data_IF_931632835032
#
_entry.id   IF_931632835032
#
_cell.length_a   1.000
_cell.length_b   1.000
_cell.length_c   1.000
_cell.angle_alpha   90.00
_cell.angle_beta   90.00
_cell.angle_gamma   90.00
#
_symmetry.space_group_name_H-M   'P 1'
#
loop_
_entity.id
_entity.type
_entity.pdbx_description
1 polymer ?
#
# COMPACT_ATOMS: atom_id res chain seq x y z
N UNK A 1 -48.30 -23.55 10.40
CA UNK A 1 -47.10 -22.57 11.36
C UNK A 1 -46.41 -21.17 9.76
N UNK A 2 -47.24 -20.12 9.96
CA UNK A 2 -46.38 -19.23 9.29
C UNK A 2 -45.53 -18.83 10.05
N UNK A 3 -43.96 -18.80 9.05
CA UNK A 3 -42.73 -18.72 9.00
C UNK A 3 -42.63 -17.23 9.80
N UNK A 4 -41.54 -16.91 10.66
CA UNK A 4 -41.27 -15.38 10.95
C UNK A 4 -40.61 -14.49 10.03
N UNK A 5 -41.17 -13.84 9.56
CA UNK A 5 -40.58 -12.77 8.41
C UNK A 5 -39.09 -12.52 8.64
N UNK A 6 -38.24 -13.30 7.95
CA UNK A 6 -36.76 -13.31 8.24
C UNK A 6 -36.36 -11.86 8.26
N UNK A 7 -35.32 -11.33 8.92
CA UNK A 7 -34.78 -9.56 9.35
C UNK A 7 -34.54 -9.35 7.67
N UNK A 8 -34.44 -8.38 7.56
CA UNK A 8 -34.15 -7.70 6.50
C UNK A 8 -33.05 -7.63 6.38
N UNK A 9 -32.10 -8.55 5.45
CA UNK A 9 -30.83 -8.10 5.04
C UNK A 9 -30.10 -6.55 4.50
N UNK A 10 -29.49 -5.98 5.32
CA UNK A 10 -28.99 -4.37 5.32
C UNK A 10 -27.54 -4.37 4.69
N UNK A 11 -26.56 -4.13 3.83
CA UNK A 11 -25.55 -4.40 3.37
C UNK A 11 -24.70 -2.93 3.40
N UNK A 12 -23.58 -2.84 3.96
CA UNK A 12 -22.86 -1.90 4.64
C UNK A 12 -22.35 -1.33 3.42
N UNK A 13 -22.29 -0.26 2.48
CA UNK A 13 -21.24 0.50 1.65
C UNK A 13 -20.20 0.89 2.09
N UNK A 14 -19.31 0.24 1.67
CA UNK A 14 -18.01 0.50 2.51
C UNK A 14 -17.37 1.82 1.33
N UNK A 15 -16.64 2.94 2.06
CA UNK A 15 -16.40 3.94 1.63
C UNK A 15 -14.60 3.92 0.82
N UNK A 16 -14.31 4.44 -0.25
CA UNK A 16 -12.88 5.05 -0.01
C UNK A 16 -12.08 5.85 1.19
N UNK A 17 -11.06 5.76 1.51
CA UNK A 17 -10.03 6.77 1.89
C UNK A 17 -9.25 7.40 1.32
N UNK A 18 -9.27 8.77 1.54
CA UNK A 18 -8.60 10.15 1.03
C UNK A 18 -8.75 11.41 1.70
N UNK A 19 -7.19 11.34 2.20
CA UNK A 19 -6.57 12.94 2.90
C UNK A 19 -6.99 12.33 3.89
N UNK A 20 -7.28 11.58 4.81
CA UNK A 20 -7.38 11.06 6.28
C UNK A 20 -9.04 10.80 6.38
N UNK A 21 -9.77 10.81 5.61
CA UNK A 21 -11.17 11.08 5.57
C UNK A 21 -12.44 10.04 4.58
N UNK A 22 -13.36 9.28 4.63
CA UNK A 22 -14.13 8.14 4.27
C UNK A 22 -15.11 9.10 3.54
N UNK A 23 -14.85 9.58 2.24
CA UNK A 23 -16.08 9.93 1.45
C UNK A 23 -16.45 9.24 0.61
N UNK A 24 -17.68 9.15 -0.06
CA UNK A 24 -18.13 8.74 -1.12
C UNK A 24 -17.62 9.05 -2.28
N UNK A 25 -17.47 8.11 -3.37
CA UNK A 25 -17.34 8.56 -4.53
C UNK A 25 -18.07 9.72 -5.15
N UNK A 26 -18.10 10.74 -5.89
CA UNK A 26 -18.78 11.81 -6.34
C UNK A 26 -19.36 11.37 -7.56
N UNK A 27 -19.64 10.09 -7.93
CA UNK A 27 -20.14 9.35 -9.03
C UNK A 27 -21.32 8.54 -8.40
N UNK A 28 -21.59 8.23 -7.02
CA UNK A 28 -22.10 7.73 -7.00
C UNK A 28 -22.59 6.14 -6.58
N UNK A 29 -21.41 5.66 -7.53
CA UNK A 29 -21.52 4.12 -8.05
C UNK A 29 -20.85 3.10 -7.01
N UNK A 30 -21.10 2.22 -6.99
CA UNK A 30 -20.82 0.99 -6.32
C UNK A 30 -21.05 -0.37 -7.08
N UNK A 31 -20.01 -1.24 -6.37
CA UNK A 31 -20.30 -2.54 -7.02
C UNK A 31 -20.33 -3.29 -5.49
N UNK A 32 -20.50 -4.80 -6.17
CA UNK A 32 -21.09 -6.00 -4.77
C UNK A 32 -19.87 -6.46 -4.82
N UNK A 33 -19.29 -6.76 -3.39
CA UNK A 33 -18.59 -7.60 -2.96
C UNK A 33 -18.98 -8.94 -2.93
N UNK A 34 -18.39 -10.02 -3.14
CA UNK A 34 -18.95 -11.75 -3.17
C UNK A 34 -17.75 -12.31 -2.06
N UNK A 35 -18.19 -13.20 -1.36
CA UNK A 35 -17.58 -13.78 -0.46
C UNK A 35 -16.65 -14.55 -1.64
N UNK A 36 -15.86 -15.57 -1.09
CA UNK A 36 -14.92 -16.53 -2.58
C UNK A 36 -15.90 -17.96 -2.03
N UNK A 37 -16.84 -17.67 -1.97
CA UNK A 37 -18.15 -19.08 -2.55
C UNK A 37 -18.87 -18.08 -3.59
N UNK A 38 -19.21 -17.10 -3.53
CA UNK A 38 -19.46 -16.40 -4.80
C UNK A 38 -20.92 -15.21 -3.90
N UNK A 39 -21.11 -15.41 -2.47
CA UNK A 39 -22.20 -15.13 -1.93
C UNK A 39 -22.12 -13.48 -1.92
N UNK A 40 -22.97 -12.39 -2.10
CA UNK A 40 -22.63 -11.39 -2.14
C UNK A 40 -22.47 -10.91 -0.31
N UNK A 41 -21.82 -10.09 0.08
CA UNK A 41 -21.45 -9.91 1.36
C UNK A 41 -21.66 -8.31 1.79
N UNK A 42 -21.41 -7.34 0.71
CA UNK A 42 -21.51 -6.05 0.97
C UNK A 42 -20.96 -5.23 -0.18
N UNK A 43 -21.49 -3.92 0.12
CA UNK A 43 -21.29 -3.20 -1.76
C UNK A 43 -19.77 -2.36 -1.38
N UNK A 44 -18.85 -2.14 -2.02
CA UNK A 44 -17.60 -1.15 -2.07
C UNK A 44 -18.37 -0.09 -2.74
N UNK A 45 -17.55 0.87 -2.63
CA UNK A 45 -17.48 2.53 -3.87
C UNK A 45 -16.55 1.95 -5.14
N UNK A 46 -17.46 2.43 -6.02
CA UNK A 46 -16.51 2.08 -7.48
C UNK A 46 -16.16 3.71 -7.53
N UNK A 47 -14.52 3.67 -6.98
CA UNK A 47 -13.55 5.16 -7.54
C UNK A 47 -14.04 5.39 -8.44
N UNK A 48 -13.97 6.51 -9.26
CA UNK A 48 -13.69 7.22 -10.39
C UNK A 48 -12.66 8.08 -10.77
N UNK A 49 -12.30 8.59 -11.85
CA UNK A 49 -10.96 9.08 -12.26
C UNK A 49 -10.71 10.33 -11.21
N UNK A 50 -11.99 11.29 -11.26
CA UNK A 50 -11.64 12.53 -10.22
C UNK A 50 -11.35 12.27 -8.75
N UNK A 51 -12.12 10.69 -8.19
CA UNK A 51 -11.85 10.19 -6.68
C UNK A 51 -10.05 9.99 -6.76
N UNK A 52 -9.32 9.25 -7.78
CA UNK A 52 -8.08 8.77 -7.95
C UNK A 52 -7.03 10.29 -7.97
N UNK A 53 -7.45 11.42 -8.78
CA UNK A 53 -6.90 12.65 -8.92
C UNK A 53 -7.07 13.12 -7.40
N UNK A 54 -8.34 13.83 -6.72
CA UNK A 54 -7.90 13.93 -5.57
C UNK A 54 -7.07 13.27 -4.47
N UNK A 55 -6.86 11.65 -4.67
CA UNK A 55 -6.02 10.90 -4.05
C UNK A 55 -4.77 11.53 -4.12
N UNK A 56 -4.28 11.39 -5.45
CA UNK A 56 -2.85 11.61 -5.67
C UNK A 56 -2.48 13.36 -5.34
N UNK A 57 -3.73 14.16 -5.62
CA UNK A 57 -3.36 15.44 -4.78
C UNK A 57 -3.14 15.21 -2.87
N UNK A 58 -4.03 14.86 -2.32
CA UNK A 58 -3.74 14.56 -0.99
C UNK A 58 -2.58 13.69 -0.76
N UNK A 59 -2.10 13.00 -1.61
CA UNK A 59 -0.88 12.22 -1.24
C UNK A 59 0.36 12.76 -1.56
N UNK A 60 0.39 13.96 -2.66
CA UNK A 60 1.37 14.79 -2.70
C UNK A 60 1.21 16.13 -2.23
N UNK A 61 0.26 16.05 -1.30
CA UNK A 61 0.83 17.50 -0.73
C UNK A 61 1.21 16.79 1.15
N UNK A 62 0.62 15.32 1.77
CA UNK A 62 1.05 14.53 2.71
C UNK A 62 2.55 13.90 2.60
N UNK A 63 3.44 14.23 0.79
CA UNK A 63 4.70 13.22 0.80
C UNK A 63 6.15 14.47 1.60
N UNK A 64 6.31 15.47 1.56
CA UNK A 64 7.11 16.26 2.02
C UNK A 64 6.71 15.99 3.64
N UNK A 65 5.81 16.77 3.86
CA UNK A 65 6.05 16.49 5.67
C UNK A 65 6.25 15.29 5.84
N UNK A 66 5.35 13.95 5.10
CA UNK A 66 6.01 12.48 5.99
C UNK A 66 7.36 12.66 5.93
N UNK A 67 7.88 12.54 4.58
CA UNK A 67 9.08 12.64 4.50
C UNK A 67 10.28 13.56 5.46
N UNK A 68 9.81 14.86 6.13
CA UNK A 68 10.88 15.21 7.01
C UNK A 68 10.05 14.83 8.40
N UNK A 69 9.67 14.28 8.70
CA UNK A 69 9.70 13.03 9.95
C UNK A 69 10.70 12.38 9.92
N UNK A 70 11.07 12.50 11.31
CA UNK A 70 12.36 11.59 11.97
C UNK A 70 12.08 9.99 11.68
N UNK A 71 13.29 9.50 11.35
CA UNK A 71 12.99 8.06 10.94
C UNK A 71 12.62 7.59 12.53
N UNK A 72 12.66 7.57 13.60
CA UNK A 72 11.87 7.19 14.74
C UNK A 72 10.54 7.51 14.97
N UNK A 73 10.23 8.43 14.04
CA UNK A 73 8.77 9.12 14.47
C UNK A 73 7.99 8.20 13.56
N UNK A 74 8.62 7.99 12.13
CA UNK A 74 7.95 7.37 11.51
C UNK A 74 7.98 5.70 11.86
N UNK A 75 8.99 5.12 12.23
CA UNK A 75 8.90 3.94 13.35
C UNK A 75 7.53 3.63 14.16
N UNK A 76 7.45 5.05 14.96
CA UNK A 76 6.76 4.75 15.89
C UNK A 76 4.95 4.51 15.41
N UNK A 77 5.38 5.35 14.69
CA UNK A 77 3.52 5.74 13.61
C UNK A 77 3.21 4.18 13.44
N UNK A 78 4.36 3.29 12.29
CA UNK A 78 4.04 2.40 11.70
C UNK A 78 3.20 1.01 12.77
N UNK A 79 4.85 1.62 13.98
CA UNK A 79 4.67 0.41 14.88
C UNK A 79 2.71 0.79 15.53
N UNK A 80 2.66 1.44 15.79
CA UNK A 80 0.98 2.16 16.44
C UNK A 80 -0.04 1.34 15.20
N UNK A 81 0.28 1.46 13.81
CA UNK A 81 0.04 0.29 13.35
C UNK A 81 -0.96 -0.98 13.23
N UNK A 82 0.45 -1.22 13.73
CA UNK A 82 0.90 -2.97 14.13
C UNK A 82 -0.60 -2.96 14.91
N UNK A 83 -0.01 -2.18 16.37
CA UNK A 83 -0.88 -2.28 18.08
C UNK A 83 -2.26 -2.14 17.35
N UNK A 84 -2.95 -1.53 16.56
CA UNK A 84 -4.33 -0.77 16.15
C UNK A 84 -5.20 -1.91 15.68
N UNK A 85 -4.04 -2.86 14.75
CA UNK A 85 -4.21 -3.67 13.88
C UNK A 85 -4.42 -5.08 15.27
N UNK A 86 -3.39 -5.35 16.11
CA UNK A 86 -3.85 -6.44 17.27
C UNK A 86 -5.00 -6.55 17.47
N UNK A 87 -5.68 -5.25 18.16
CA UNK A 87 -6.50 -4.47 19.06
C UNK A 87 -8.11 -5.32 17.88
N UNK A 88 -8.12 -5.63 16.99
CA UNK A 88 -9.20 -5.89 15.49
C UNK A 88 -8.91 -7.09 15.36
N UNK A 89 -7.59 -7.68 15.55
CA UNK A 89 -7.34 -9.03 14.83
C UNK A 89 -8.54 -10.47 14.56
N UNK A 90 -9.13 -10.16 15.53
CA UNK A 90 -10.60 -11.38 15.00
C UNK A 90 -11.28 -11.10 14.20
N UNK A 91 -11.79 -9.42 13.92
CA UNK A 91 -12.35 -9.02 12.77
C UNK A 91 -11.66 -9.15 11.67
N UNK A 92 -10.22 -8.88 11.11
CA UNK A 92 -9.38 -9.00 10.19
C UNK A 92 -9.25 -10.65 9.73
N UNK A 93 -9.79 -11.93 11.03
CA UNK A 93 -9.44 -12.74 10.50
C UNK A 93 -11.24 -13.36 9.98
N UNK A 94 -11.93 -12.69 10.38
CA UNK A 94 -13.55 -13.62 9.80
C UNK A 94 -13.45 -12.48 8.36
N UNK A 95 -12.56 -11.32 8.12
CA UNK A 95 -13.08 -10.73 6.92
C UNK A 95 -11.66 -11.07 5.95
N UNK A 96 -10.99 -11.86 6.57
CA UNK A 96 -10.00 -12.62 5.66
C UNK A 96 -10.04 -14.22 5.00
N UNK A 97 -10.81 -14.50 5.96
CA UNK A 97 -11.62 -15.87 5.93
C UNK A 97 -12.39 -16.34 4.68
N UNK A 98 -13.50 -14.94 5.00
CA UNK A 98 -14.78 -15.07 4.20
C UNK A 98 -14.24 -14.28 2.43
N UNK A 99 -13.18 -13.28 2.62
CA UNK A 99 -12.84 -12.82 1.11
C UNK A 99 -12.43 -13.88 0.52
N UNK A 100 -10.97 -14.76 1.05
CA UNK A 100 -9.87 -15.18 0.57
C UNK A 100 -10.22 -16.86 0.43
N UNK A 101 -11.70 -17.19 0.97
CA UNK A 101 -12.29 -18.69 1.27
C UNK A 101 -11.42 -19.52 2.17
N UNK A 102 -10.55 -18.90 3.02
CA UNK A 102 -9.43 -19.60 4.20
C UNK A 102 -10.08 -20.36 4.85
N UNK A 103 -9.71 -21.59 5.65
CA UNK A 103 -10.71 -22.49 6.42
C UNK A 103 -9.44 -22.66 7.34
N UNK A 104 -9.54 -23.24 8.76
CA UNK A 104 -8.51 -23.17 9.67
C UNK A 104 -7.67 -22.32 10.24
N UNK A 105 -6.95 -22.70 10.77
CA UNK A 105 -5.90 -21.35 11.29
C UNK A 105 -4.93 -20.56 10.38
N UNK A 106 -5.56 -21.30 9.02
CA UNK A 106 -5.33 -20.02 7.94
C UNK A 106 -5.41 -18.61 7.57
N UNK A 107 -6.33 -18.13 8.03
CA UNK A 107 -6.89 -16.67 8.35
C UNK A 107 -6.00 -16.34 9.24
N UNK A 108 -6.21 -16.84 10.42
CA UNK A 108 -5.32 -16.50 11.89
C UNK A 108 -3.65 -16.45 11.19
N UNK A 109 -3.04 -17.19 10.59
CA UNK A 109 -1.88 -17.09 9.96
C UNK A 109 -1.32 -15.71 9.00
N UNK A 110 -2.12 -15.60 8.62
CA UNK A 110 -2.31 -14.34 7.28
C UNK A 110 -1.93 -12.98 8.28
N UNK A 111 -3.18 -12.80 9.17
CA UNK A 111 -3.20 -11.61 9.66
C UNK A 111 -2.57 -11.09 10.85
N UNK A 112 -1.66 -12.51 11.31
CA UNK A 112 -0.99 -12.27 12.46
C UNK A 112 0.50 -12.04 11.74
N UNK A 113 0.80 -12.85 10.62
CA UNK A 113 1.51 -12.36 9.72
C UNK A 113 1.75 -11.15 9.36
N UNK A 114 1.00 -10.60 9.23
CA UNK A 114 0.32 -8.90 8.36
C UNK A 114 0.81 -7.99 9.84
N UNK A 115 0.36 -7.84 10.77
CA UNK A 115 0.54 -7.54 11.63
C UNK A 115 2.45 -7.48 11.98
N UNK A 116 2.94 -9.02 12.29
CA UNK A 116 4.37 -8.75 12.29
C UNK A 116 5.00 -8.13 11.25
N UNK A 117 4.45 -8.23 9.88
CA UNK A 117 5.01 -7.23 8.49
C UNK A 117 5.11 -6.01 8.92
N UNK A 118 4.31 -5.45 9.80
CA UNK A 118 4.40 -3.78 10.18
C UNK A 118 5.16 -3.63 11.14
N UNK A 119 5.31 -4.51 11.89
CA UNK A 119 6.56 -4.49 12.79
C UNK A 119 8.12 -4.46 12.67
N UNK A 120 8.00 -5.73 11.56
CA UNK A 120 9.05 -5.75 10.96
C UNK A 120 9.72 -4.40 9.73
N UNK A 121 8.70 -4.06 9.41
CA UNK A 121 9.22 -2.37 8.30
C UNK A 121 9.60 -1.34 9.32
N UNK A 122 8.69 -1.19 10.33
CA UNK A 122 8.86 -0.36 11.71
C UNK A 122 9.94 0.02 11.94
N UNK A 123 10.65 -1.62 12.37
CA UNK A 123 11.98 -1.93 12.84
C UNK A 123 13.31 -1.47 11.60
N UNK A 124 12.75 -1.02 10.27
CA UNK A 124 13.76 -0.47 9.63
C UNK A 124 14.01 0.74 10.01
N UNK A 125 13.01 1.51 9.80
CA UNK A 125 13.04 3.06 9.72
C UNK A 125 14.50 3.68 10.05
N UNK A 126 15.03 3.52 11.19
CA UNK A 126 16.35 3.76 12.07
C UNK A 126 17.50 3.57 11.66
N UNK A 127 17.54 2.23 10.23
CA UNK A 127 18.40 1.19 9.78
C UNK A 127 18.70 2.08 8.12
N UNK A 128 17.58 2.59 7.31
CA UNK A 128 17.99 2.78 6.01
C UNK A 128 19.08 3.09 5.78
N UNK A 129 18.99 4.64 6.38
CA UNK A 129 20.52 5.29 5.59
C UNK A 129 21.90 5.07 7.05
N UNK A 130 21.84 4.03 7.12
CA UNK A 130 23.35 2.96 7.98
C UNK A 130 23.49 2.23 6.93
N UNK A 131 22.07 1.36 6.47
CA UNK A 131 22.83 0.33 5.73
C UNK A 131 22.80 0.10 4.29
N UNK A 132 21.62 1.72 3.02
CA UNK A 132 22.18 2.05 2.08
C UNK A 132 22.48 3.33 1.64
N UNK A 133 23.06 3.79 2.54
CA UNK A 133 23.94 5.00 2.45
C UNK A 133 25.16 4.36 2.36
N UNK A 134 25.42 5.36 2.11
CA UNK A 134 27.39 5.38 1.62
C UNK A 134 28.45 6.55 1.96
N UNK A 135 29.83 6.31 2.72
CA UNK A 135 30.73 6.97 2.20
C UNK A 135 31.50 6.32 1.11
N UNK A 136 31.67 7.33 0.08
CA UNK A 136 32.53 7.12 -1.06
C UNK A 136 33.65 7.63 -1.16
N UNK A 137 34.82 6.79 -1.35
CA UNK A 137 36.19 7.52 -1.60
C UNK A 137 36.36 7.87 -3.15
N UNK A 138 37.19 9.29 -3.06
CA UNK A 138 37.27 10.08 -4.31
C UNK A 138 38.76 10.60 -3.95
N UNK A 139 39.64 10.71 -5.03
CA UNK A 139 40.62 11.06 -5.72
C UNK A 139 40.78 12.67 -5.05
N UNK A 140 39.72 13.42 -4.45
CA UNK A 140 40.40 15.06 -3.96
C UNK A 140 39.77 14.99 -3.09
N UNK A 141 39.53 16.29 -2.35
CA UNK A 141 39.63 17.04 -0.89
C UNK A 141 38.22 17.03 -0.97
N UNK A 142 37.66 16.13 -1.10
CA UNK A 142 35.72 15.61 -0.68
C UNK A 142 35.46 14.86 0.31
N UNK A 143 34.55 14.96 0.60
CA UNK A 143 33.44 14.53 1.77
C UNK A 143 32.57 13.85 1.00
N UNK A 144 32.99 12.75 0.00
CA UNK A 144 31.80 12.22 -0.44
C UNK A 144 31.15 11.40 0.13
N UNK A 145 29.67 11.21 -0.33
CA UNK A 145 28.47 10.23 0.78
C UNK A 145 27.32 10.50 0.07
N UNK A 146 26.70 9.02 0.19
CA UNK A 146 25.31 9.05 -0.19
C UNK A 146 24.32 8.71 0.53
N UNK A 147 23.18 9.36 0.54
CA UNK A 147 22.00 9.63 1.14
C UNK A 147 20.48 8.55 0.69
N UNK A 148 19.61 8.00 1.22
CA UNK A 148 18.59 7.82 0.34
C UNK A 148 18.19 8.68 0.58
N UNK A 149 16.62 8.72 -0.38
CA UNK A 149 15.86 9.70 0.25
C UNK A 149 14.39 9.18 -0.36
N UNK A 150 13.26 9.66 -0.09
CA UNK A 150 11.77 8.79 -0.66
C UNK A 150 11.59 9.37 -2.21
N UNK A 151 11.34 8.80 -2.92
CA UNK A 151 11.05 9.22 -4.20
C UNK A 151 9.88 10.00 -4.36
N UNK A 152 8.83 10.15 -3.06
CA UNK A 152 7.82 10.97 -3.38
C UNK A 152 6.23 10.34 -3.01
N UNK A 153 5.56 10.29 -4.28
CA UNK A 153 4.23 9.43 -4.32
C UNK A 153 4.56 8.52 -5.01
N UNK A 154 4.09 7.25 -4.24
CA UNK A 154 4.01 5.62 -4.90
C UNK A 154 2.62 5.31 -4.90
N UNK A 155 2.51 5.18 -6.44
CA UNK A 155 1.05 3.94 -6.76
C UNK A 155 1.16 2.97 -6.67
N UNK A 156 0.29 2.13 -5.64
CA UNK A 156 0.25 1.06 -5.84
C UNK A 156 -0.97 0.14 -6.33
N UNK A 157 -0.64 -0.59 -6.98
CA UNK A 157 -1.81 -1.74 -7.70
C UNK A 157 -1.79 -3.19 -6.66
N UNK A 158 -2.28 -2.96 -5.89
CA UNK A 158 -2.60 -4.37 -4.72
C UNK A 158 -2.55 -5.58 -5.19
N UNK A 159 -2.21 -6.76 -4.53
CA UNK A 159 -2.46 -8.06 -4.98
C UNK A 159 -3.65 -8.28 -4.96
N UNK A 160 -3.88 -9.37 -5.99
CA UNK A 160 -5.54 -9.85 -5.70
C UNK A 160 -5.97 -11.46 -4.70
N UNK A 161 -4.56 -12.07 -4.86
CA UNK A 161 -4.67 -13.23 -3.74
C UNK A 161 -4.58 -13.37 -2.90
N UNK A 162 -3.88 -11.89 -1.95
CA UNK A 162 -3.65 -11.68 -0.89
C UNK A 162 -4.34 -10.07 -0.57
N UNK A 163 -5.41 -10.28 -0.20
CA UNK A 163 -6.45 -9.09 0.47
C UNK A 163 -5.80 -7.86 1.28
N UNK A 164 -5.04 -8.76 2.27
CA UNK A 164 -4.46 -7.95 3.26
C UNK A 164 -2.85 -8.36 3.46
N UNK A 165 -2.25 -9.46 3.75
CA UNK A 165 -0.73 -9.80 3.71
C UNK A 165 -0.27 -9.46 2.60
N UNK A 166 -0.66 -9.50 1.36
CA UNK A 166 0.07 -8.93 0.35
C UNK A 166 -0.19 -7.31 0.35
N UNK A 167 -1.17 -6.71 0.34
CA UNK A 167 -1.46 -5.86 0.75
C UNK A 167 -0.34 -4.63 1.48
N UNK A 168 -0.49 -5.27 3.14
CA UNK A 168 0.69 -4.82 3.66
C UNK A 168 1.99 -5.21 3.54
N UNK A 169 2.38 -6.11 2.84
CA UNK A 169 3.62 -6.35 2.51
C UNK A 169 4.25 -5.17 1.06
N UNK A 170 3.16 -4.77 0.47
CA UNK A 170 3.42 -3.57 -0.50
C UNK A 170 3.07 -2.13 -0.26
N UNK A 171 2.91 -1.87 1.30
CA UNK A 171 2.10 -0.54 1.66
C UNK A 171 3.38 -0.40 2.58
N UNK A 172 3.60 -1.10 3.39
CA UNK A 172 4.65 -0.35 4.42
C UNK A 172 6.10 -0.47 3.85
N UNK A 173 6.88 -0.78 2.84
CA UNK A 173 7.95 -0.64 2.67
C UNK A 173 7.91 1.03 2.23
N UNK A 174 6.85 1.46 1.18
CA UNK A 174 7.36 2.63 1.06
C UNK A 174 6.81 3.49 2.39
N UNK A 175 6.53 3.36 2.81
CA UNK A 175 5.41 4.17 4.25
C UNK A 175 6.93 4.74 5.23
N UNK A 176 8.12 3.28 5.10
CA UNK A 176 9.22 3.47 6.24
C UNK A 176 10.58 4.53 5.61
N UNK A 177 9.85 4.16 4.30
CA UNK A 177 11.06 5.08 3.33
C UNK A 177 10.92 6.59 3.65
N UNK A 178 9.54 6.99 4.20
CA UNK A 178 9.21 8.39 4.19
C UNK A 178 8.29 8.69 2.75
N UNK A 179 7.80 7.52 1.27
CA UNK A 179 6.70 8.16 0.99
C UNK A 179 5.48 7.96 1.21
N UNK A 180 4.22 8.72 0.19
CA UNK A 180 3.15 9.20 0.47
C UNK A 180 2.66 8.28 -0.71
N UNK A 181 1.25 7.46 -0.08
CA UNK A 181 0.80 6.52 -1.00
C UNK A 181 -0.29 5.98 -1.71
N UNK A 182 -0.88 6.11 -3.04
CA UNK A 182 -2.38 6.06 -3.84
C UNK A 182 -2.39 4.42 -4.05
N UNK A 183 -2.94 3.66 -3.39
CA UNK A 183 -3.27 2.22 -3.13
C UNK A 183 -4.46 2.15 -4.40
N UNK A 184 -4.65 1.25 -5.43
CA UNK A 184 -6.10 0.57 -5.50
C UNK A 184 -6.25 -0.63 -4.52
N UNK A 185 -7.01 -0.70 -4.35
CA UNK A 185 -7.12 -2.27 -3.26
C UNK A 185 -7.67 -3.32 -4.47
N UNK A 186 -7.70 -4.36 -3.64
CA UNK A 186 -8.32 -5.76 -4.61
C UNK A 186 -9.73 -5.30 -5.20
N UNK A 187 -9.53 -5.72 -5.85
CA UNK A 187 -11.16 -5.60 -7.09
C UNK A 187 -11.93 -6.34 -6.44
N UNK A 188 -12.04 -7.87 -6.46
CA UNK A 188 -12.59 -8.62 -5.88
C UNK A 188 -12.85 -8.74 -4.40
N UNK A 189 -11.90 -8.62 -3.83
CA UNK A 189 -11.41 -8.61 -1.99
C UNK A 189 -11.20 -7.34 -1.65
N UNK A 190 -11.88 -6.47 -2.05
CA UNK A 190 -11.89 -4.59 -1.44
C UNK A 190 -11.72 -4.65 0.61
N UNK A 191 -12.44 -5.61 0.86
CA UNK A 191 -13.01 -5.05 2.62
C UNK A 191 -12.21 -5.64 3.79
N UNK A 192 -10.65 -6.14 4.10
CA UNK A 192 -9.76 -5.79 4.07
C UNK A 192 -8.63 -5.09 4.26
N UNK A 193 -8.81 -4.53 2.77
CA UNK A 193 -7.87 -3.36 3.12
C UNK A 193 -8.64 -2.10 3.15
N UNK A 194 -10.25 -1.62 3.35
CA UNK A 194 -11.00 -0.85 4.10
C UNK A 194 -10.91 -0.79 5.43
N UNK A 195 -11.06 -1.98 5.86
CA UNK A 195 -10.69 -2.29 7.84
C UNK A 195 -9.44 -1.34 7.70
N UNK A 196 -8.42 -1.75 7.26
CA UNK A 196 -6.92 -1.24 7.16
C UNK A 196 -6.87 0.04 7.44
N UNK A 197 -7.60 0.78 6.50
CA UNK A 197 -7.48 2.39 6.38
C UNK A 197 -8.37 2.60 7.65
N UNK A 198 -9.36 1.95 8.43
CA UNK A 198 -10.12 2.44 9.43
C UNK A 198 -9.26 2.47 10.63
N UNK A 199 -8.12 1.45 10.56
CA UNK A 199 -6.80 1.30 11.47
C UNK A 199 -6.04 2.71 11.14
N UNK A 200 -5.95 2.93 9.81
CA UNK A 200 -4.56 4.27 9.53
C UNK A 200 -5.28 5.22 9.82
N UNK A 201 -6.45 5.89 10.05
CA UNK A 201 -7.15 6.62 10.34
C UNK A 201 -6.97 7.33 12.04
N UNK A 202 -6.50 6.14 12.49
CA UNK A 202 -6.47 6.21 14.42
C UNK A 202 -5.71 5.47 14.74
N UNK A 203 -4.08 5.19 13.51
CA UNK A 203 -2.56 5.40 14.18
C UNK A 203 -2.06 6.01 13.75
N UNK A 204 -2.49 7.70 14.39
CA UNK A 204 -1.42 8.65 13.99
C UNK A 204 -0.68 8.92 12.79
N UNK A 205 -1.05 8.18 11.63
CA UNK A 205 -0.64 8.00 10.10
C UNK A 205 -1.15 9.48 9.56
N UNK A 206 -0.60 10.22 9.18
CA UNK A 206 -1.16 11.92 8.92
C UNK A 206 -2.23 11.47 7.88
N UNK A 207 -3.14 12.44 7.58
CA UNK A 207 -3.98 12.04 6.29
C UNK A 207 -3.32 13.19 5.46
N UNK A 208 -3.77 12.01 4.11
CA UNK A 208 -3.15 12.12 2.70
C UNK A 208 -1.58 11.29 2.47
N UNK A 209 -1.18 10.44 3.76
CA UNK A 209 0.13 9.94 3.81
C UNK A 209 -0.67 8.63 3.19
N UNK A 210 -1.69 8.01 3.25
CA UNK A 210 -2.34 6.54 2.46
C UNK A 210 -3.83 7.20 2.13
N UNK A 211 -3.37 6.81 0.88
CA UNK A 211 -5.01 6.78 0.21
C UNK A 211 -5.44 5.70 -0.40
N UNK A 212 -6.52 5.17 -0.57
CA UNK A 212 -7.08 4.05 -0.27
C UNK A 212 -8.23 3.87 -1.51
N UNK A 213 -8.48 3.16 -2.34
CA UNK A 213 -9.31 3.61 -3.52
C UNK A 213 -10.01 1.92 -3.86
N UNK A 214 -11.25 1.91 -3.69
CA UNK A 214 -11.72 0.64 -4.53
C UNK A 214 -12.25 0.87 -5.74
N UNK A 215 -12.68 -0.01 -6.58
CA UNK A 215 -13.10 0.16 -7.45
C UNK A 215 -12.52 -1.04 -8.83
N UNK A 216 -12.87 -0.47 -10.32
CA UNK A 216 -12.09 -1.58 -11.35
C UNK A 216 -11.03 -0.81 -11.44
N UNK A 217 -9.51 -2.18 -11.55
CA UNK A 217 -8.62 -1.70 -11.80
C UNK A 217 -8.45 -1.26 -13.23
N UNK A 218 -9.18 -1.94 -14.18
CA UNK A 218 -9.03 -1.46 -15.59
C UNK A 218 -9.46 -0.08 -15.99
N UNK A 219 -10.42 0.81 -15.06
CA UNK A 219 -10.51 1.82 -15.20
C UNK A 219 -9.37 2.99 -14.32
N UNK A 220 -8.84 2.43 -13.49
CA UNK A 220 -7.88 3.34 -12.52
C UNK A 220 -6.62 2.84 -12.77
N UNK A 221 -6.26 2.25 -13.06
CA UNK A 221 -4.72 1.34 -13.35
C UNK A 221 -4.23 2.33 -14.42
N UNK A 222 -4.83 3.29 -15.76
CA UNK A 222 -4.27 3.60 -16.61
C UNK A 222 -4.25 5.25 -16.19
N UNK A 223 -5.17 5.92 -15.28
CA UNK A 223 -5.21 7.24 -14.76
C UNK A 223 -3.99 7.56 -13.88
N UNK A 224 -3.88 6.16 -12.50
CA UNK A 224 -2.71 5.92 -11.55
C UNK A 224 -1.11 5.59 -12.46
N UNK A 225 -1.14 5.49 -13.80
CA UNK A 225 -0.16 5.30 -14.68
C UNK A 225 0.40 6.46 -15.31
N UNK A 226 -0.56 6.78 -15.73
CA UNK A 226 -0.12 8.34 -16.55
C UNK A 226 -0.22 9.84 -15.84
N UNK A 227 -0.62 9.41 -14.48
CA UNK A 227 -0.90 10.82 -13.19
C UNK A 227 0.70 11.45 -13.07
N UNK A 228 1.32 12.85 -13.61
CA UNK A 228 2.07 13.16 -13.47
C UNK A 228 3.21 13.62 -12.03
N UNK A 229 1.78 13.76 -11.13
CA UNK A 229 1.96 13.55 -9.66
C UNK A 229 2.37 12.54 -8.92
N UNK A 230 2.65 11.30 -9.78
CA UNK A 230 3.12 10.08 -9.49
C UNK A 230 4.29 9.84 -9.34
N UNK A 231 5.12 9.54 -8.80
CA UNK A 231 6.55 9.61 -9.33
C UNK A 231 6.84 7.77 -9.23
N UNK A 232 6.55 6.78 -8.73
CA UNK A 232 6.80 5.08 -8.76
C UNK A 232 5.61 4.90 -8.74
N UNK A 233 5.62 3.55 -9.53
CA UNK A 233 4.58 2.74 -9.34
C UNK A 233 4.68 1.14 -8.70
N UNK A 234 4.21 0.41 -8.31
CA UNK A 234 4.26 -0.60 -7.63
C UNK A 234 3.14 -1.43 -8.47
N UNK A 235 3.66 -2.22 -9.63
CA UNK A 235 2.64 -3.36 -10.88
C UNK A 235 2.41 -4.38 -10.17
N UNK A 236 2.28 -5.08 -8.80
CA UNK A 236 2.11 -6.13 -8.45
C UNK A 236 0.77 -6.92 -8.63
N UNK A 237 -0.07 -6.23 -8.63
CA UNK A 237 -1.12 -6.47 -8.93
C UNK A 237 -1.79 -6.50 -10.21
N UNK A 238 -0.95 -5.01 -11.28
CA UNK A 238 -1.69 -5.28 -12.46
C UNK A 238 -1.80 -6.48 -13.45
N UNK A 239 -3.00 -6.51 -13.95
CA UNK A 239 -3.18 -7.37 -14.84
C UNK A 239 -1.77 -8.12 -15.83
N UNK A 240 -2.10 -8.85 -16.70
CA UNK A 240 -0.63 -8.98 -17.25
C UNK A 240 -0.90 -8.48 -18.60
N UNK A 241 -2.16 -8.39 -18.95
CA UNK A 241 -2.75 -8.05 -20.42
C UNK A 241 -2.68 -6.57 -20.29
N UNK A 242 -2.59 -5.83 -18.87
CA UNK A 242 -2.58 -4.24 -18.86
C UNK A 242 -0.68 -3.43 -18.70
N UNK A 243 0.11 -4.78 -18.62
CA UNK A 243 1.24 -4.45 -18.17
C UNK A 243 2.23 -3.66 -19.28
N UNK A 244 2.19 -3.82 -19.96
CA UNK A 244 2.63 -3.21 -21.45
C UNK A 244 2.19 -1.80 -21.46
N UNK A 245 0.90 -1.59 -21.50
CA UNK A 245 0.56 -0.08 -21.69
C UNK A 245 0.76 0.53 -20.16
N UNK A 246 0.94 0.09 -19.04
CA UNK A 246 1.43 0.97 -17.63
C UNK A 246 2.62 1.07 -17.89
N UNK A 247 3.52 0.45 -18.66
CA UNK A 247 4.83 0.86 -18.79
C UNK A 247 5.33 1.49 -19.83
N UNK A 248 4.17 1.78 -20.68
CA UNK A 248 4.74 3.02 -21.83
C UNK A 248 3.78 4.25 -20.95
N UNK A 249 2.54 4.40 -20.03
CA UNK A 249 2.43 5.34 -19.75
C UNK A 249 3.55 6.06 -18.60
N UNK A 250 3.76 5.10 -18.28
CA UNK A 250 4.61 5.04 -17.11
C UNK A 250 6.23 6.06 -17.38
N UNK A 251 6.25 5.58 -18.70
CA UNK A 251 7.83 5.97 -19.05
C UNK A 251 7.34 7.44 -19.48
N UNK A 252 6.21 8.32 -19.79
CA UNK A 252 6.12 9.42 -20.49
C UNK A 252 7.34 11.15 -19.39
N UNK A 253 6.54 9.84 -17.68
CA UNK A 253 7.30 10.61 -16.72
C UNK A 253 8.22 10.47 -15.88
N UNK A 254 8.95 9.75 -16.75
CA UNK A 254 10.17 8.74 -16.16
C UNK A 254 9.48 8.05 -14.72
N UNK A 255 8.98 7.55 -14.72
CA UNK A 255 8.92 7.00 -13.39
C UNK A 255 9.08 5.89 -12.87
N UNK A 256 9.46 5.65 -11.51
CA UNK A 256 10.05 4.08 -11.15
C UNK A 256 9.27 3.11 -10.95
N UNK A 257 9.26 1.99 -11.55
CA UNK A 257 8.71 0.76 -12.00
C UNK A 257 9.23 -0.11 -10.35
N UNK A 258 8.32 -0.67 -9.74
CA UNK A 258 8.84 -1.95 -8.75
C UNK A 258 7.92 -2.94 -9.46
N UNK A 259 8.96 -3.86 -9.98
CA UNK A 259 8.06 -5.28 -10.65
C UNK A 259 8.47 -6.58 -10.10
N UNK A 260 7.45 -6.89 -10.16
CA UNK A 260 7.46 -8.85 -9.33
C UNK A 260 9.04 -9.07 -9.98
N UNK A 261 9.66 -10.50 -9.05
CA UNK A 261 10.53 -10.71 -9.86
C UNK A 261 10.33 -11.82 -10.75
N UNK A 262 11.14 -12.22 -12.17
CA UNK A 262 11.10 -12.97 -12.89
C UNK A 262 10.16 -14.53 -12.49
N UNK A 263 9.16 -14.60 -13.37
CA UNK A 263 8.87 -16.04 -13.37
C UNK A 263 7.91 -15.92 -12.35
N UNK A 264 7.12 -14.70 -11.20
CA UNK A 264 6.81 -14.79 -10.55
C UNK A 264 5.72 -14.26 -10.77
N UNK A 265 4.19 -15.14 -10.32
CA UNK A 265 2.93 -14.43 -10.61
C UNK A 265 2.04 -13.79 -9.01
N UNK A 266 1.32 -13.37 -9.06
CA UNK A 266 0.60 -13.08 -7.29
C UNK A 266 0.26 -14.42 -7.44
N UNK A 267 -0.60 -15.27 -7.58
CA UNK A 267 -0.94 -16.30 -7.60
C UNK A 267 0.22 -17.39 -7.24
N UNK A 268 1.02 -17.36 -7.36
CA UNK A 268 2.36 -18.12 -7.13
C UNK A 268 3.37 -17.80 -5.71
N UNK A 269 3.24 -16.41 -5.74
CA UNK A 269 3.96 -15.52 -4.45
C UNK A 269 3.65 -16.11 -2.93
N UNK A 270 4.17 -16.66 -2.24
CA UNK A 270 3.89 -17.35 -0.58
C UNK A 270 4.09 -15.75 -0.08
N UNK A 271 2.83 -15.08 0.34
CA UNK A 271 3.26 -13.83 1.19
C UNK A 271 3.62 -14.33 3.00
N UNK A 272 3.51 -15.66 3.28
CA UNK A 272 4.07 -15.99 4.67
C UNK A 272 5.27 -16.41 4.54
N UNK A 273 5.89 -16.60 3.22
CA UNK A 273 7.24 -16.68 3.17
C UNK A 273 8.48 -15.44 3.51
N UNK A 274 8.49 -15.07 5.18
CA UNK A 274 9.40 -14.18 5.59
C UNK A 274 10.38 -13.56 4.78
N UNK A 275 11.43 -14.90 4.47
CA UNK A 275 12.49 -14.67 3.69
C UNK A 275 12.35 -13.81 1.78
N UNK A 276 10.85 -14.27 1.74
CA UNK A 276 10.62 -13.69 0.07
C UNK A 276 9.91 -12.16 0.39
N UNK A 277 9.42 -11.53 1.30
CA UNK A 277 8.44 -10.77 1.42
C UNK A 277 9.16 -9.78 2.65
N UNK A 278 9.81 -10.18 4.10
CA UNK A 278 11.03 -9.49 4.69
C UNK A 278 12.32 -8.54 4.04
N UNK A 279 12.05 -7.57 3.06
CA UNK A 279 13.17 -7.68 2.30
C UNK A 279 13.97 -6.10 2.50
N UNK A 280 15.01 -5.75 2.33
CA UNK A 280 15.62 -4.07 2.27
C UNK A 280 15.10 -3.83 0.95
N UNK A 281 15.72 -4.94 0.18
CA UNK A 281 15.54 -4.56 -1.65
C UNK A 281 14.18 -3.31 -1.38
N UNK A 282 13.00 -4.59 -1.24
CA UNK A 282 11.86 -3.58 -1.08
C UNK A 282 11.59 -2.33 -0.71
N UNK A 283 12.32 -1.94 -0.02
CA UNK A 283 12.56 -0.25 1.00
C UNK A 283 12.89 0.63 -0.03
N UNK A 284 14.25 -0.26 -0.98
CA UNK A 284 15.61 0.27 -1.37
C UNK A 284 14.82 0.77 -3.36
N UNK A 285 13.29 0.01 -3.45
CA UNK A 285 13.07 0.26 -4.74
C UNK A 285 12.26 1.92 -4.83
N UNK A 286 11.56 2.42 -3.62
CA UNK A 286 11.10 3.52 -3.33
C UNK A 286 12.57 4.61 -2.71
N UNK A 287 13.35 4.53 -2.82
CA UNK A 287 14.34 5.68 -2.53
C UNK A 287 15.05 6.09 -3.47
N UNK A 288 15.28 7.20 -3.83
CA UNK A 288 16.56 7.77 -4.68
C UNK A 288 17.86 7.70 -3.68
N UNK A 289 18.93 7.96 -4.46
CA UNK A 289 20.51 7.81 -3.88
C UNK A 289 21.19 8.92 -4.18
N UNK A 290 20.65 9.92 -2.95
CA UNK A 290 21.74 11.48 -3.51
C UNK A 290 22.92 10.97 -2.92
N UNK A 291 23.63 11.60 -4.20
CA UNK A 291 25.37 11.50 -3.86
C UNK A 291 25.89 13.25 -3.51
N UNK A 292 26.60 13.69 -2.07
CA UNK A 292 27.04 14.83 -1.64
C UNK A 292 27.95 15.31 -1.94
N UNK A 293 28.56 15.86 -2.86
CA UNK A 293 30.38 16.51 -2.57
C UNK A 293 30.47 17.37 -1.80
N UNK A 294 30.77 17.22 -0.70
CA UNK A 294 31.36 18.53 0.78
C UNK A 294 32.50 18.62 0.52
N UNK A 295 33.04 19.55 0.36
CA UNK A 295 34.55 20.54 0.16
C UNK A 295 35.00 19.92 1.64
N UNK A 296 36.36 18.85 1.48
CA UNK A 296 37.17 19.45 2.86
C UNK A 296 38.31 20.26 2.59
N UNK A 297 38.16 21.46 3.39
CA UNK A 297 39.52 22.26 3.54
C UNK A 297 40.78 21.49 2.99
N UNK A 298 41.76 21.91 2.54
CA UNK A 298 42.93 21.74 2.71
C UNK A 298 44.00 22.07 3.41
#
# INVERSE_FOLDING_TARGET
MAGQPGRIDVRKTYKIYIGGAFPRSESGRSYVVSAANGGPIANAVRASRKDLREAVRAARKASQPWADKTAMNRGQVLYRVAELMEGRRDQFVDEVAVAEGLRGGRAEAVVDRAIDRWVWYAGWADKISQVLGSANPVAAPYFNFTIPEPTGVVGIVAPETSSLLGLVSRLAPPLVAGNAVVVLASETRPLPAVTLSEVLATSDVPGGVVNLLTGLKKELIPVLAAHVDVDSLDVWGVPPDMRTEVEMLASEDIKRIARRPAGVTDAKFDWLDDRAAERPEWIASWLEMKTVWHPIGT
#
